data_IF_829932430592
#
_entry.id   IF_829932430592
#
_cell.length_a   1.000
_cell.length_b   1.000
_cell.length_c   1.000
_cell.angle_alpha   90.00
_cell.angle_beta   90.00
_cell.angle_gamma   90.00
#
_symmetry.space_group_name_H-M   'P 1'
#
loop_
_entity.id
_entity.type
_entity.pdbx_description
1 polymer ?
#
# COMPACT_ATOMS: atom_id res chain seq x y z
N UNK A 1 -2.83 -45.01 43.77
CA UNK A 1 -3.73 -43.98 43.44
C UNK A 1 -3.31 -42.32 43.75
N UNK A 2 -2.24 -41.75 44.78
CA UNK A 2 -1.70 -40.42 44.84
C UNK A 2 -1.07 -39.94 43.67
N UNK A 3 -0.11 -40.79 42.61
CA UNK A 3 0.58 -40.39 41.60
C UNK A 3 -0.27 -40.66 40.55
N UNK A 4 -1.23 -40.72 40.66
CA UNK A 4 -2.76 -40.95 39.34
C UNK A 4 -3.41 -39.19 39.83
N UNK A 5 -3.37 -39.08 41.05
CA UNK A 5 -4.62 -38.06 41.25
C UNK A 5 -3.32 -36.77 40.92
N UNK A 6 -2.20 -36.39 41.28
CA UNK A 6 -0.91 -35.80 40.75
C UNK A 6 -1.08 -35.56 39.50
N UNK A 7 -1.00 -36.48 38.63
CA UNK A 7 -1.45 -36.83 37.09
C UNK A 7 -2.35 -35.76 36.37
N UNK A 8 -3.46 -36.65 37.36
CA UNK A 8 -4.78 -35.38 36.86
C UNK A 8 -4.69 -33.91 37.15
N UNK A 9 -4.59 -33.23 38.50
CA UNK A 9 -4.05 -32.57 38.77
C UNK A 9 -3.38 -31.32 37.65
N UNK A 10 -2.36 -31.90 37.54
CA UNK A 10 -1.07 -31.25 36.63
C UNK A 10 -2.01 -30.92 35.41
N UNK A 11 -2.53 -32.28 35.01
CA UNK A 11 -3.32 -31.72 33.47
C UNK A 11 -4.13 -30.70 33.30
N UNK A 12 -4.78 -30.97 34.61
CA UNK A 12 -6.15 -29.96 34.67
C UNK A 12 -5.58 -28.34 34.66
N UNK A 13 -4.75 -28.38 35.11
CA UNK A 13 -3.63 -26.91 35.72
C UNK A 13 -2.87 -26.55 34.36
N UNK A 14 -2.87 -27.28 33.58
CA UNK A 14 -2.29 -27.67 32.15
C UNK A 14 -2.67 -26.45 31.31
N UNK A 15 -4.44 -27.41 31.08
CA UNK A 15 -5.51 -27.14 30.68
C UNK A 15 -6.32 -26.03 30.83
N UNK A 16 -6.29 -25.51 32.06
CA UNK A 16 -6.33 -24.11 32.66
C UNK A 16 -5.31 -22.77 32.28
N UNK A 17 -4.14 -23.19 32.50
CA UNK A 17 -3.45 -22.25 32.22
C UNK A 17 -3.41 -21.28 30.46
N UNK A 18 -3.38 -22.92 29.71
CA UNK A 18 -3.57 -23.05 28.27
C UNK A 18 -4.82 -22.74 27.77
N UNK A 19 -6.01 -22.58 28.66
CA UNK A 19 -7.43 -21.74 28.44
C UNK A 19 -7.41 -20.56 28.54
N UNK A 20 -6.78 -20.42 30.01
CA UNK A 20 -6.47 -18.68 30.07
C UNK A 20 -5.48 -18.06 28.99
N UNK A 21 -4.07 -18.18 28.73
CA UNK A 21 -3.52 -18.34 27.40
C UNK A 21 -4.35 -17.97 26.44
N UNK A 22 -5.23 -18.22 25.78
CA UNK A 22 -6.05 -18.39 24.78
C UNK A 22 -7.10 -17.83 25.13
N UNK A 23 -7.35 -17.23 26.22
CA UNK A 23 -8.65 -16.30 26.28
C UNK A 23 -8.26 -14.68 26.16
N UNK A 24 -7.06 -15.21 26.98
CA UNK A 24 -5.86 -13.33 26.56
C UNK A 24 -5.59 -12.79 25.07
N UNK A 25 -5.05 -14.19 24.48
CA UNK A 25 -4.77 -14.24 23.08
C UNK A 25 -5.63 -13.79 22.11
N UNK A 26 -7.09 -14.46 22.59
CA UNK A 26 -8.29 -14.34 21.90
C UNK A 26 -8.90 -12.30 22.08
N UNK A 27 -8.73 -12.34 23.46
CA UNK A 27 -9.12 -10.50 23.55
C UNK A 27 -8.31 -9.78 23.26
N UNK A 28 -6.77 -9.76 23.29
CA UNK A 28 -5.99 -8.77 22.67
C UNK A 28 -6.31 -9.14 21.54
N UNK A 29 -6.46 -10.11 20.43
CA UNK A 29 -6.88 -10.11 19.02
C UNK A 29 -7.90 -9.25 18.44
N UNK A 30 -8.53 -9.67 19.48
CA UNK A 30 -9.80 -9.19 19.13
C UNK A 30 -10.29 -7.40 19.34
N UNK A 31 -9.27 -6.96 19.97
CA UNK A 31 -9.19 -5.56 20.83
C UNK A 31 -8.64 -4.36 19.69
N UNK A 32 -9.67 -3.67 19.30
CA UNK A 32 -9.33 -2.64 18.00
C UNK A 32 -8.47 -1.37 19.01
N UNK A 33 -8.10 -1.53 20.00
CA UNK A 33 -7.24 -0.06 20.45
C UNK A 33 -5.88 -0.21 20.79
N UNK A 34 -5.83 -1.62 20.36
CA UNK A 34 -4.37 -2.45 20.11
C UNK A 34 -3.55 -2.58 19.06
N UNK A 35 -4.53 -2.22 18.03
CA UNK A 35 -3.64 -2.53 17.15
C UNK A 35 -2.92 -1.70 16.49
N UNK A 36 -1.73 -1.98 15.73
CA UNK A 36 -0.85 -0.80 14.83
C UNK A 36 -1.22 -0.79 13.37
N UNK A 37 -1.64 0.23 12.98
CA UNK A 37 -2.10 0.08 11.56
C UNK A 37 -0.65 0.71 10.86
N UNK A 38 -0.36 -0.74 9.87
CA UNK A 38 0.49 -0.32 9.04
C UNK A 38 -0.10 -1.08 7.68
N UNK A 39 1.12 -0.97 6.53
CA UNK A 39 0.67 -1.70 5.51
C UNK A 39 2.26 -2.47 5.34
N UNK A 40 2.70 -3.52 4.92
CA UNK A 40 3.63 -4.46 4.72
C UNK A 40 3.63 -4.89 3.09
N UNK A 41 5.06 -5.03 2.57
CA UNK A 41 5.47 -5.67 1.54
C UNK A 41 6.51 -6.38 1.56
N UNK A 42 6.36 -7.85 0.55
CA UNK A 42 7.08 -8.55 0.97
C UNK A 42 7.55 -9.35 -0.40
N UNK A 43 8.98 -9.12 -0.40
CA UNK A 43 9.76 -9.56 -1.31
C UNK A 43 10.73 -10.34 -1.21
N UNK A 44 10.22 -11.40 -1.51
CA UNK A 44 11.51 -12.73 -1.56
C UNK A 44 11.54 -13.14 0.63
N UNK A 45 12.38 -12.92 0.88
CA UNK A 45 12.42 -12.98 2.43
C UNK A 45 13.11 -11.01 3.18
N UNK A 46 12.78 -10.33 2.30
CA UNK A 46 12.61 -8.90 2.48
C UNK A 46 11.59 -8.67 3.12
N UNK A 47 11.62 -7.69 4.30
CA UNK A 47 9.86 -7.36 4.52
C UNK A 47 9.96 -5.87 5.03
N UNK A 48 9.09 -5.18 4.24
CA UNK A 48 9.08 -3.45 4.61
C UNK A 48 7.78 -2.69 5.00
N UNK A 49 7.73 -1.89 5.80
CA UNK A 49 6.96 -1.50 6.48
C UNK A 49 6.67 0.32 5.80
N UNK A 50 5.57 0.20 5.93
CA UNK A 50 4.66 1.74 5.66
C UNK A 50 3.88 2.15 6.55
N UNK A 51 3.83 3.30 7.00
CA UNK A 51 2.61 3.89 7.06
C UNK A 51 1.39 3.90 6.56
N UNK A 52 -0.02 3.81 6.66
CA UNK A 52 -1.23 3.79 5.94
C UNK A 52 -1.19 4.83 5.02
N UNK A 53 -0.78 6.13 5.59
CA UNK A 53 -0.75 6.85 4.78
C UNK A 53 0.28 6.84 3.61
N UNK A 54 1.59 6.65 4.01
CA UNK A 54 2.69 6.51 3.16
C UNK A 54 2.31 5.49 1.93
N UNK A 55 1.51 4.13 2.58
CA UNK A 55 1.12 3.41 1.50
C UNK A 55 0.55 3.65 0.43
N UNK A 56 -0.89 4.61 0.66
CA UNK A 56 -1.70 4.98 0.02
C UNK A 56 -1.28 5.81 -1.03
N UNK A 57 -0.23 6.50 -0.79
CA UNK A 57 0.62 7.36 -1.53
C UNK A 57 1.80 6.61 -2.67
N UNK A 58 2.37 5.86 -2.21
CA UNK A 58 2.76 4.52 -2.88
C UNK A 58 2.22 4.28 -3.21
N UNK A 59 0.79 3.47 -3.06
CA UNK A 59 0.03 2.98 -4.18
C UNK A 59 -0.50 3.76 -5.11
N UNK A 60 -0.59 5.33 -5.07
CA UNK A 60 -0.66 6.19 -6.14
C UNK A 60 0.22 6.61 -7.52
N UNK A 61 1.40 6.48 -6.83
CA UNK A 61 3.00 6.78 -7.42
C UNK A 61 2.64 5.40 -8.26
N UNK A 62 2.75 4.14 -7.71
CA UNK A 62 3.06 2.65 -8.26
C UNK A 62 1.88 2.94 -9.98
N UNK A 63 0.53 3.24 -9.13
CA UNK A 63 -0.17 3.27 -10.53
C UNK A 63 0.03 3.66 -11.36
N UNK A 64 0.14 4.89 -11.40
CA UNK A 64 0.51 6.05 -12.32
C UNK A 64 1.55 5.34 -13.47
N UNK A 65 2.76 4.54 -12.96
CA UNK A 65 4.09 3.99 -13.09
C UNK A 65 2.89 2.76 -14.68
N UNK A 66 1.93 2.17 -13.49
CA UNK A 66 1.04 0.97 -14.63
C UNK A 66 0.55 1.94 -15.31
N UNK A 67 -0.16 2.63 -15.47
CA UNK A 67 -1.11 3.46 -16.05
C UNK A 67 -0.28 4.22 -17.75
N UNK A 68 1.03 4.15 -17.05
CA UNK A 68 1.59 4.69 -18.01
C UNK A 68 2.57 3.93 -18.94
N UNK A 69 2.22 2.45 -18.56
CA UNK A 69 3.41 1.16 -19.33
C UNK A 69 4.54 1.16 -18.81
N UNK A 70 4.74 2.15 -17.90
CA UNK A 70 6.39 2.03 -17.63
C UNK A 70 6.79 1.12 -16.59
N UNK A 71 7.82 0.15 -16.90
CA UNK A 71 8.41 -0.98 -16.41
C UNK A 71 8.19 -0.96 -13.95
N UNK A 72 8.04 -2.13 -13.85
CA UNK A 72 8.33 -2.10 -12.70
C UNK A 72 8.96 -0.69 -11.41
N UNK A 73 10.93 -1.17 -12.07
CA UNK A 73 11.82 -0.35 -12.00
C UNK A 73 11.10 0.86 -12.03
N UNK A 74 10.59 1.68 -13.21
CA UNK A 74 10.23 3.04 -12.77
C UNK A 74 9.36 3.42 -11.33
N UNK A 75 8.43 2.82 -10.91
CA UNK A 75 7.39 2.52 -10.18
C UNK A 75 9.18 2.68 -8.38
N UNK A 76 9.64 1.73 -8.54
CA UNK A 76 10.95 1.49 -7.59
C UNK A 76 11.66 2.65 -7.39
N UNK A 77 12.15 3.57 -8.58
CA UNK A 77 13.12 4.40 -8.56
C UNK A 77 12.03 5.61 -7.94
N UNK A 78 10.57 6.05 -8.39
CA UNK A 78 9.64 7.04 -7.74
C UNK A 78 9.79 6.94 -6.22
N UNK A 79 9.33 5.49 -6.04
CA UNK A 79 8.95 5.39 -4.31
C UNK A 79 10.52 5.61 -3.30
N UNK A 80 11.21 4.95 -4.28
CA UNK A 80 12.61 5.68 -2.91
C UNK A 80 12.73 6.93 -2.62
N UNK A 81 12.89 7.61 -4.43
CA UNK A 81 13.05 9.17 -4.51
C UNK A 81 11.36 9.73 -3.11
N UNK A 82 10.27 9.61 -3.83
CA UNK A 82 9.64 10.39 -2.72
C UNK A 82 9.34 9.95 -1.37
N UNK A 83 10.28 8.81 -0.99
CA UNK A 83 10.49 8.13 0.39
C UNK A 83 11.88 9.50 0.96
N UNK A 84 12.93 9.12 0.37
CA UNK A 84 13.60 10.36 0.22
C UNK A 84 13.42 12.17 0.99
N UNK A 85 12.17 12.40 -0.09
CA UNK A 85 12.22 13.82 -0.11
C UNK A 85 10.66 14.22 0.05
N UNK A 86 10.41 13.43 0.88
CA UNK A 86 9.32 13.88 1.85
C UNK A 86 8.67 12.61 2.80
N UNK A 87 9.38 11.58 2.79
CA UNK A 87 8.97 10.15 3.56
C UNK A 87 7.78 9.23 2.86
N UNK A 88 7.22 9.93 1.92
CA UNK A 88 5.72 9.50 0.90
C UNK A 88 5.08 10.43 1.30
N UNK A 89 5.15 11.43 1.88
CA UNK A 89 3.91 12.06 2.37
C UNK A 89 3.96 13.38 1.70
N UNK A 90 2.58 14.32 1.44
CA UNK A 90 2.50 15.51 0.39
C UNK A 90 2.70 16.60 1.41
N UNK A 91 3.69 16.81 1.22
CA UNK A 91 4.23 17.83 2.43
C UNK A 91 3.83 19.47 1.67
N UNK A 92 3.78 20.55 2.69
CA UNK A 92 3.30 21.91 2.11
C UNK A 92 4.53 22.41 2.64
N UNK A 93 5.59 21.96 2.91
CA UNK A 93 6.93 23.40 3.08
C UNK A 93 8.12 22.51 2.37
N UNK A 94 9.36 23.29 2.49
CA UNK A 94 10.22 22.66 1.92
C UNK A 94 11.50 22.99 2.98
N UNK A 95 12.69 22.93 3.34
CA UNK A 95 13.51 23.34 3.99
C UNK A 95 14.75 24.52 3.69
N UNK A 96 15.85 25.28 4.05
CA UNK A 96 16.68 26.54 3.95
C UNK A 96 17.16 26.15 2.76
N UNK A 97 17.13 24.94 2.11
CA UNK A 97 17.57 25.19 0.57
C UNK A 97 16.79 25.39 -0.24
N UNK A 98 15.44 24.61 -0.36
CA UNK A 98 14.58 25.02 -1.13
C UNK A 98 13.57 25.07 -0.24
N UNK A 99 13.19 26.86 0.01
CA UNK A 99 11.69 27.10 1.14
C UNK A 99 10.68 26.86 0.09
N UNK A 100 10.51 26.74 -1.42
CA UNK A 100 9.53 26.25 -2.15
C UNK A 100 8.84 24.76 -2.63
N UNK A 101 9.95 24.22 -2.20
CA UNK A 101 10.28 22.41 -2.58
C UNK A 101 8.24 22.33 -2.03
N UNK A 102 7.43 21.39 -2.76
CA UNK A 102 6.27 21.06 -1.74
C UNK A 102 5.88 19.25 -2.85
N UNK A 103 5.28 18.55 -1.95
CA UNK A 103 4.30 17.57 -2.55
C UNK A 103 5.63 16.52 -1.69
N UNK A 104 4.95 15.37 -2.47
CA UNK A 104 5.65 13.89 -2.47
C UNK A 104 6.84 13.95 -3.07
N UNK A 105 7.57 14.78 -3.85
CA UNK A 105 9.01 14.72 -4.46
C UNK A 105 9.77 16.22 -4.27
N UNK A 106 9.06 16.73 -3.61
CA UNK A 106 9.79 18.08 -3.11
C UNK A 106 10.12 18.75 -3.98
N UNK A 107 9.30 19.11 -5.13
CA UNK A 107 9.48 19.76 -6.36
C UNK A 107 9.14 20.98 -6.16
N UNK A 108 10.18 21.92 -7.29
CA UNK A 108 10.00 23.43 -7.05
C UNK A 108 9.53 24.12 -8.17
N UNK A 109 8.50 24.80 -7.59
CA UNK A 109 7.86 25.71 -9.03
C UNK A 109 8.94 26.71 -9.36
N UNK A 110 10.07 26.92 -9.03
CA UNK A 110 10.93 27.97 -9.22
C UNK A 110 11.60 27.28 -9.92
N UNK A 111 12.20 26.08 -10.00
CA UNK A 111 12.58 25.53 -11.15
C UNK A 111 11.72 24.69 -12.53
N UNK A 112 10.71 25.48 -12.84
CA UNK A 112 10.08 24.79 -14.00
C UNK A 112 9.20 23.49 -13.55
N UNK A 113 8.89 22.68 -12.10
CA UNK A 113 8.44 21.83 -12.16
C UNK A 113 6.74 21.87 -11.77
N UNK A 114 6.07 23.33 -12.41
CA UNK A 114 4.60 23.33 -12.52
C UNK A 114 4.59 24.65 -11.42
N UNK A 115 3.07 24.97 -11.17
CA UNK A 115 2.90 25.99 -9.85
C UNK A 115 2.22 25.35 -8.82
N UNK A 116 2.62 25.69 -7.81
CA UNK A 116 2.34 25.12 -6.46
C UNK A 116 1.41 24.28 -5.92
N UNK A 117 0.19 24.76 -6.51
CA UNK A 117 -0.71 23.70 -6.78
C UNK A 117 -0.86 22.43 -7.26
N UNK A 118 -0.11 22.83 -8.60
CA UNK A 118 0.47 21.20 -9.73
C UNK A 118 1.43 20.65 -8.50
N UNK A 119 2.67 21.08 -8.25
CA UNK A 119 3.33 20.29 -7.80
C UNK A 119 2.59 19.65 -5.95
N UNK A 120 1.45 20.14 -5.52
CA UNK A 120 0.59 20.23 -4.28
C UNK A 120 0.07 18.75 -4.73
N UNK A 121 -0.32 18.63 -5.99
CA UNK A 121 -1.35 17.43 -6.55
C UNK A 121 -0.53 16.01 -6.60
N UNK A 122 -0.53 15.60 -5.85
CA UNK A 122 0.15 14.13 -5.82
C UNK A 122 -0.29 13.28 -7.58
N UNK A 123 -1.23 13.66 -8.53
CA UNK A 123 -1.22 12.89 -9.44
C UNK A 123 -0.46 13.58 -10.10
N UNK A 124 -0.59 15.27 -10.30
CA UNK A 124 0.39 16.03 -11.03
C UNK A 124 1.86 15.55 -11.08
N UNK A 125 2.06 15.29 -9.91
CA UNK A 125 3.75 15.95 -9.29
C UNK A 125 4.57 14.29 -9.90
N UNK A 126 3.53 12.94 -9.50
CA UNK A 126 3.70 11.80 -9.83
C UNK A 126 4.14 12.04 -11.41
N UNK A 127 3.17 12.23 -11.93
CA UNK A 127 3.29 12.49 -13.16
C UNK A 127 4.76 13.50 -13.72
N UNK A 128 4.99 14.17 -13.66
CA UNK A 128 5.98 15.18 -13.54
C UNK A 128 7.28 14.63 -13.42
N UNK A 129 8.00 13.76 -12.47
CA UNK A 129 8.47 12.99 -11.98
C UNK A 129 8.62 12.16 -13.11
N UNK A 130 7.80 11.36 -13.66
CA UNK A 130 7.68 10.36 -14.69
C UNK A 130 7.89 10.93 -15.91
N UNK A 131 7.80 12.01 -16.33
CA UNK A 131 8.13 12.76 -17.60
C UNK A 131 9.52 13.30 -17.30
N UNK A 132 10.34 13.65 -16.42
CA UNK A 132 11.69 13.46 -15.80
C UNK A 132 12.49 12.15 -16.22
N UNK A 133 12.37 11.18 -15.27
CA UNK A 133 12.75 10.01 -15.89
C UNK A 133 12.73 9.41 -17.14
N UNK A 134 11.92 9.44 -17.68
CA UNK A 134 11.91 8.54 -19.60
C UNK A 134 13.24 9.55 -19.81
N UNK A 135 13.05 10.58 -20.12
CA UNK A 135 14.11 11.43 -20.39
C UNK A 135 15.65 10.75 -19.72
N UNK A 136 15.87 10.06 -18.80
CA UNK A 136 16.91 9.94 -18.23
C UNK A 136 17.26 8.82 -19.29
N UNK A 137 18.68 8.59 -20.22
CA UNK A 137 18.80 7.40 -20.71
C UNK A 137 19.60 6.52 -19.99
N UNK A 138 18.85 4.96 -20.19
CA UNK A 138 19.21 3.80 -19.54
C UNK A 138 18.37 3.53 -18.29
N UNK A 139 18.06 4.67 -17.83
CA UNK A 139 17.22 4.14 -16.47
C UNK A 139 16.50 2.91 -15.91
N UNK A 140 16.22 2.25 -16.75
CA UNK A 140 15.88 0.79 -17.13
C UNK A 140 16.91 -0.24 -15.74
N UNK A 141 18.30 0.35 -15.91
CA UNK A 141 19.53 -0.43 -16.08
C UNK A 141 20.13 0.16 -14.84
N UNK A 142 20.39 1.26 -15.06
CA UNK A 142 21.30 2.47 -13.83
C UNK A 142 20.64 2.14 -12.47
N UNK A 143 21.66 2.54 -11.90
CA UNK A 143 20.80 2.39 -10.12
C UNK A 143 20.49 3.59 -9.80
N UNK A 144 19.37 2.87 -9.04
CA UNK A 144 17.99 3.54 -8.62
C UNK A 144 18.22 5.34 -8.24
N UNK A 145 19.38 4.94 -6.98
CA UNK A 145 20.03 6.65 -6.66
C UNK A 145 20.60 7.50 -8.24
N UNK A 146 21.02 6.43 -9.04
CA UNK A 146 21.50 7.27 -9.69
C UNK A 146 20.19 7.59 -10.87
N UNK A 147 19.62 7.19 -10.79
CA UNK A 147 18.67 7.31 -12.04
C UNK A 147 17.48 8.44 -11.02
N UNK A 148 17.35 8.02 -10.26
CA UNK A 148 16.95 9.35 -9.20
C UNK A 148 17.23 10.74 -8.78
N UNK A 149 18.49 10.78 -8.64
CA UNK A 149 19.82 11.87 -9.04
C UNK A 149 19.55 12.25 -10.37
N UNK A 150 19.87 11.67 -11.09
CA UNK A 150 19.56 12.52 -13.00
C UNK A 150 17.90 13.12 -12.87
N UNK A 151 17.43 12.60 -12.28
CA UNK A 151 15.37 13.57 -12.12
C UNK A 151 16.22 14.54 -11.37
N UNK A 152 16.06 14.31 -10.15
CA UNK A 152 15.97 15.17 -8.68
C UNK A 152 16.93 16.25 -8.82
N UNK A 153 18.54 15.97 -9.21
CA UNK A 153 19.42 16.94 -8.76
C UNK A 153 19.72 17.61 -7.44
N UNK A 154 19.91 16.46 -6.66
CA UNK A 154 19.78 17.00 -4.88
C UNK A 154 21.30 17.29 -5.00
N UNK A 155 21.31 17.92 -3.80
CA UNK A 155 22.49 18.02 -2.97
C UNK A 155 23.44 16.53 -2.77
N UNK A 156 22.27 15.74 -2.66
CA UNK A 156 22.98 14.36 -1.84
C UNK A 156 22.51 12.91 -2.33
N UNK A 157 23.63 12.93 -3.69
CA UNK A 157 23.38 11.92 -4.78
C UNK A 157 23.56 10.49 -4.28
N UNK A 158 23.63 10.12 -2.91
CA UNK A 158 23.68 8.69 -2.54
C UNK A 158 22.55 8.74 -1.36
N UNK A 159 21.68 9.55 -1.11
CA UNK A 159 20.69 9.15 -0.25
C UNK A 159 19.74 8.70 -0.30
N UNK A 160 19.01 8.80 -1.68
CA UNK A 160 17.75 7.27 -2.43
C UNK A 160 18.61 6.13 -1.89
N UNK A 161 19.60 5.70 -2.32
CA UNK A 161 20.11 4.34 -2.17
C UNK A 161 19.79 3.17 -0.71
N UNK A 162 19.61 4.52 0.16
CA UNK A 162 19.30 3.48 1.37
C UNK A 162 17.45 3.18 1.25
N UNK A 163 16.97 3.58 0.50
CA UNK A 163 15.21 3.54 0.37
C UNK A 163 15.52 2.36 -1.23
N UNK A 164 16.01 1.59 -1.19
CA UNK A 164 16.20 0.89 -2.52
C UNK A 164 15.39 -0.50 -2.72
N UNK A 165 16.09 -0.78 -1.19
CA UNK A 165 15.36 -2.33 -0.93
C UNK A 165 13.72 -2.06 -0.35
N UNK A 166 13.19 -0.76 -0.39
CA UNK A 166 11.50 -0.57 0.30
C UNK A 166 10.61 -0.39 -0.68
N UNK A 167 11.71 0.57 -2.00
CA UNK A 167 11.01 1.03 -3.16
C UNK A 167 10.84 -0.20 -4.29
N UNK A 168 12.11 -1.23 -4.54
CA UNK A 168 11.62 -2.76 -5.06
C UNK A 168 10.38 -3.45 -4.22
N UNK A 169 10.47 -3.36 -2.72
CA UNK A 169 9.12 -4.34 -2.20
C UNK A 169 7.97 -3.90 -2.65
N UNK A 170 7.72 -2.72 -2.12
CA UNK A 170 6.77 -2.23 -2.45
C UNK A 170 5.88 -1.85 -4.02
N UNK A 171 7.30 -1.55 -4.94
CA UNK A 171 6.73 -1.76 -6.69
C UNK A 171 6.65 -2.96 -7.13
N UNK A 172 7.00 -3.88 -6.13
CA UNK A 172 7.09 -5.17 -6.70
C UNK A 172 5.46 -5.47 -6.36
N UNK A 173 4.96 -5.21 -5.08
CA UNK A 173 3.84 -5.64 -5.00
C UNK A 173 2.69 -4.68 -5.91
N UNK A 174 2.55 -3.50 -5.46
CA UNK A 174 1.49 -2.29 -6.11
C UNK A 174 1.86 -2.55 -7.69
N UNK A 175 2.32 -2.81 -8.46
CA UNK A 175 2.37 -2.93 -9.92
C UNK A 175 2.06 -4.34 -10.18
N UNK A 176 1.79 -4.63 -9.16
CA UNK A 176 1.32 -6.21 -9.42
C UNK A 176 1.97 -8.04 -9.90
N UNK A 177 3.01 -7.35 -9.68
CA UNK A 177 4.32 -8.42 -10.15
C UNK A 177 4.39 -9.66 -8.79
N UNK A 178 4.19 -9.14 -7.49
CA UNK A 178 4.13 -9.95 -6.58
C UNK A 178 2.55 -10.43 -6.16
N UNK A 179 1.80 -11.23 -6.29
CA UNK A 179 0.88 -11.73 -5.85
C UNK A 179 0.87 -11.78 -4.45
N UNK A 180 -0.18 -11.76 -3.79
CA UNK A 180 -0.52 -11.24 -2.26
C UNK A 180 0.60 -11.08 -1.43
N UNK A 181 1.06 -9.89 -1.89
CA UNK A 181 2.37 -9.87 -1.14
C UNK A 181 2.34 -8.07 -0.93
N UNK A 182 1.12 -7.60 -0.83
CA UNK A 182 1.19 -6.34 0.14
C UNK A 182 0.19 -6.70 1.00
N UNK A 183 0.25 -6.49 2.12
CA UNK A 183 -1.16 -6.65 3.33
C UNK A 183 -1.33 -5.31 4.69
N UNK A 184 -1.98 -4.62 4.84
CA UNK A 184 -2.55 -3.44 5.84
C UNK A 184 -3.53 -4.15 7.09
N UNK A 185 -2.96 -4.37 8.09
CA UNK A 185 -3.48 -4.46 9.60
C UNK A 185 -4.02 -3.31 9.95
N UNK A 186 -5.39 -3.08 9.88
CA UNK A 186 -6.34 -1.81 10.36
C UNK A 186 -7.02 -2.19 11.36
N UNK A 187 -7.41 -1.16 11.98
CA UNK A 187 -8.67 -1.31 12.70
C UNK A 187 -10.16 -1.59 11.86
N UNK A 188 -11.33 -1.62 12.44
CA UNK A 188 -12.60 -1.98 12.11
C UNK A 188 -13.04 -0.73 11.27
N UNK A 189 -13.55 -0.08 10.52
CA UNK A 189 -14.14 1.37 10.05
C UNK A 189 -15.42 1.76 10.83
N UNK A 190 -15.42 2.57 11.37
CA UNK A 190 -16.45 3.15 12.03
C UNK A 190 -17.69 3.91 11.34
N UNK A 191 -16.76 4.58 9.60
CA UNK A 191 -18.25 5.14 9.09
C UNK A 191 -18.88 3.63 7.85
N UNK A 192 -19.44 3.96 7.35
CA UNK A 192 -19.76 3.28 5.56
C UNK A 192 -18.82 3.60 4.78
N UNK A 193 -18.26 2.99 4.19
CA UNK A 193 -17.69 3.26 2.91
C UNK A 193 -18.27 3.53 1.57
N UNK A 194 -18.11 4.34 0.77
CA UNK A 194 -18.88 4.51 -0.44
C UNK A 194 -17.83 3.91 -1.96
N UNK A 195 -18.49 2.95 -2.42
CA UNK A 195 -18.30 2.41 -3.66
C UNK A 195 -17.98 3.09 -5.05
N UNK A 196 -18.71 4.45 -4.59
CA UNK A 196 -18.55 5.25 -6.35
C UNK A 196 -17.44 5.91 -5.74
N UNK A 197 -16.53 6.59 -4.47
CA UNK A 197 -15.54 6.73 -4.16
C UNK A 197 -14.64 6.07 -4.71
N UNK A 198 -14.73 4.78 -4.20
CA UNK A 198 -13.48 3.46 -4.53
C UNK A 198 -13.29 3.34 -6.38
N UNK A 199 -14.74 3.56 -6.81
CA UNK A 199 -14.55 3.83 -8.52
C UNK A 199 -13.81 5.23 -9.22
N UNK A 200 -13.47 6.31 -8.32
CA UNK A 200 -13.35 7.28 -8.76
C UNK A 200 -11.90 7.14 -8.42
N UNK A 201 -11.19 6.80 -6.88
CA UNK A 201 -10.04 6.57 -6.76
C UNK A 201 -9.11 5.64 -7.92
N UNK A 202 -9.52 4.81 -8.21
CA UNK A 202 -9.35 3.71 -9.49
C UNK A 202 -9.07 4.51 -10.49
N UNK A 203 -10.10 5.24 -11.05
CA UNK A 203 -9.78 6.23 -12.04
C UNK A 203 -8.92 7.02 -12.15
N UNK A 204 -9.08 7.49 -10.97
CA UNK A 204 -7.61 8.45 -10.80
C UNK A 204 -6.67 8.13 -10.76
N UNK A 205 -6.31 6.62 -10.45
CA UNK A 205 -4.93 5.88 -10.01
C UNK A 205 -4.20 5.50 -11.40
N UNK A 206 -5.60 4.27 -11.81
CA UNK A 206 -5.14 3.85 -13.28
C UNK A 206 -5.54 3.98 -14.59
N UNK A 207 -6.88 5.50 -14.07
CA UNK A 207 -7.25 5.24 -15.70
C UNK A 207 -8.93 4.78 -15.58
N UNK A 208 -9.49 4.87 -16.93
CA UNK A 208 -10.81 4.62 -16.76
C UNK A 208 -10.85 3.09 -16.98
N UNK A 209 -11.46 2.03 -16.04
CA UNK A 209 -12.12 0.65 -16.23
C UNK A 209 -13.51 0.66 -16.36
N UNK A 210 -13.47 -0.49 -16.79
CA UNK A 210 -14.96 -0.77 -16.40
C UNK A 210 -15.34 -1.79 -15.41
N UNK A 211 -16.16 -1.12 -13.80
CA UNK A 211 -16.15 -1.39 -12.98
C UNK A 211 -17.95 -1.04 -13.01
N UNK A 212 -18.28 -2.47 -12.29
CA UNK A 212 -19.89 -2.62 -12.07
C UNK A 212 -19.83 -2.40 -10.35
N UNK A 213 -21.20 -1.05 -9.43
CA UNK A 213 -21.01 -1.12 -8.13
C UNK A 213 -22.33 -2.07 -7.84
N UNK A 214 -22.11 -3.11 -7.04
CA UNK A 214 -23.36 -4.03 -6.74
C UNK A 214 -23.13 -3.93 -5.23
N UNK A 215 -24.50 -2.85 -4.65
CA UNK A 215 -25.08 -2.67 -3.68
C UNK A 215 -23.04 -2.04 -2.58
N UNK A 216 -22.26 -3.28 -1.69
CA UNK A 216 -21.27 -2.09 -1.27
C UNK A 216 -20.24 -2.33 -2.00
N UNK A 217 -19.93 -3.51 -2.92
CA UNK A 217 -18.91 -4.39 -3.75
C UNK A 217 -18.70 -3.43 -5.24
N UNK A 218 -17.51 -2.68 -5.39
CA UNK A 218 -16.98 -2.88 -6.75
C UNK A 218 -16.56 -4.19 -7.72
N UNK A 219 -16.96 -4.18 -8.71
CA UNK A 219 -16.58 -5.60 -9.44
C UNK A 219 -15.46 -5.00 -10.56
N UNK A 220 -14.58 -5.53 -10.88
CA UNK A 220 -13.55 -5.10 -12.30
C UNK A 220 -13.55 -6.30 -12.90
N UNK A 221 -13.31 -6.41 -14.06
CA UNK A 221 -13.06 -7.60 -15.25
C UNK A 221 -11.89 -7.51 -15.82
N UNK A 222 -10.70 -7.23 -15.02
CA UNK A 222 -9.65 -7.35 -14.86
C UNK A 222 -8.78 -8.82 -14.53
N UNK A 223 -7.50 -9.11 -15.14
CA UNK A 223 -6.56 -10.52 -15.05
C UNK A 223 -5.65 -10.13 -14.41
N UNK A 224 -4.82 -11.12 -13.88
CA UNK A 224 -3.52 -10.73 -14.25
C UNK A 224 -2.35 -9.82 -12.93
N UNK A 225 -1.48 -9.22 -14.10
CA UNK A 225 -0.75 -8.42 -13.00
C UNK A 225 -1.62 -6.92 -12.82
N UNK A 226 -2.61 -6.57 -13.62
CA UNK A 226 -3.21 -5.51 -13.70
C UNK A 226 -4.06 -5.68 -12.51
N UNK A 227 -4.90 -6.68 -12.49
CA UNK A 227 -6.25 -7.64 -11.33
C UNK A 227 -4.98 -7.24 -9.87
N UNK A 228 -4.16 -7.65 -9.77
CA UNK A 228 -3.15 -7.85 -8.43
C UNK A 228 -2.74 -6.45 -8.00
N UNK A 229 -2.37 -5.45 -9.08
CA UNK A 229 -2.27 -3.77 -8.93
C UNK A 229 -3.11 -3.12 -8.45
N UNK A 230 -4.63 -3.24 -8.73
CA UNK A 230 -6.09 -2.99 -8.35
C UNK A 230 -6.21 -3.29 -6.93
N UNK A 231 -6.11 -4.61 -6.68
CA UNK A 231 -6.35 -5.63 -5.31
C UNK A 231 -5.45 -4.91 -4.29
N UNK A 232 -3.84 -4.71 -4.36
CA UNK A 232 -3.06 -4.09 -3.51
C UNK A 232 -3.13 -2.43 -3.30
N UNK A 233 -3.24 -1.50 -4.60
CA UNK A 233 -4.19 -0.26 -4.03
C UNK A 233 -5.25 -0.34 -3.68
N UNK A 234 -6.14 -1.25 -3.57
CA UNK A 234 -7.39 -1.22 -2.38
C UNK A 234 -6.91 -1.32 -1.22
N UNK A 235 -6.29 -2.53 -1.02
CA UNK A 235 -5.73 -2.39 0.62
C UNK A 235 -4.75 -1.65 1.06
N UNK A 236 -3.99 -0.68 0.17
CA UNK A 236 -3.55 0.57 0.79
C UNK A 236 -4.36 1.84 1.05
N UNK A 237 -5.07 1.87 0.01
CA UNK A 237 -5.97 2.83 0.14
C UNK A 237 -7.75 2.23 1.40
N UNK A 238 -7.61 1.15 2.15
CA UNK A 238 -8.53 0.47 2.53
C UNK A 238 -9.22 0.92 3.83
N UNK A 239 -7.76 2.40 4.36
CA UNK A 239 -8.33 3.08 5.65
C UNK A 239 -9.03 4.24 5.01
N UNK A 240 -8.71 4.87 3.95
CA UNK A 240 -9.21 5.92 3.85
C UNK A 240 -10.56 6.09 3.05
N UNK A 241 -10.64 4.70 2.30
CA UNK A 241 -12.27 4.09 1.95
C UNK A 241 -13.20 3.45 2.48
N UNK A 242 -12.60 3.00 3.43
CA UNK A 242 -13.62 2.13 4.19
C UNK A 242 -13.57 0.60 3.66
N UNK A 243 -12.46 0.30 3.18
CA UNK A 243 -12.60 -1.24 2.53
C UNK A 243 -12.57 -1.72 3.35
N UNK A 244 -13.47 -3.29 3.54
CA UNK A 244 -13.03 -4.29 4.42
C UNK A 244 -13.02 -5.83 3.82
N UNK A 245 -12.82 -6.21 2.39
CA UNK A 245 -12.54 -6.96 1.90
C UNK A 245 -12.61 -6.45 0.48
N UNK A 246 -11.23 -7.21 0.16
CA UNK A 246 -10.53 -7.20 -1.36
C UNK A 246 -10.45 -9.30 -1.70
N UNK A 247 -11.10 -9.12 -2.59
CA UNK A 247 -10.99 -10.26 -3.68
C UNK A 247 -10.25 -10.65 -5.11
N UNK A 248 -9.31 -11.10 -4.91
CA UNK A 248 -8.62 -11.15 -6.22
C UNK A 248 -7.77 -12.10 -7.13
N UNK A 249 -8.14 -13.22 -8.37
CA UNK A 249 -7.35 -14.51 -8.76
C UNK A 249 -7.26 -14.96 -7.65
N UNK A 250 -8.57 -15.66 -6.96
CA UNK A 250 -8.97 -16.74 -6.06
C UNK A 250 -8.61 -16.34 -4.74
N UNK A 251 -7.75 -14.94 -4.26
CA UNK A 251 -7.29 -15.10 -3.03
C UNK A 251 -8.21 -13.67 -2.41
N UNK A 252 -8.46 -13.56 -1.32
CA UNK A 252 -9.41 -12.91 -0.48
C UNK A 252 -8.19 -12.46 0.88
N UNK A 253 -8.74 -10.98 0.67
CA UNK A 253 -7.97 -10.02 2.41
C UNK A 253 -9.19 -9.83 2.92
N UNK A 254 -8.99 -9.58 3.72
CA UNK A 254 -9.89 -9.46 5.01
C UNK A 254 -9.52 -8.72 6.06
N UNK A 255 -10.46 -7.33 6.24
CA UNK A 255 -9.57 -6.03 7.09
C UNK A 255 -10.31 -6.79 8.62
N UNK A 256 -10.97 -8.06 8.88
CA UNK A 256 -11.59 -8.02 10.41
C UNK A 256 -10.47 -9.05 10.79
N UNK A 257 -10.07 -10.38 9.65
CA UNK A 257 -9.31 -11.23 10.22
C UNK A 257 -7.96 -10.93 10.22
N UNK A 258 -7.29 -9.88 9.99
CA UNK A 258 -5.89 -9.40 10.07
C UNK A 258 -5.12 -10.42 10.14
N UNK A 259 -5.09 -11.47 8.92
CA UNK A 259 -4.04 -12.52 9.06
C UNK A 259 -3.44 -12.78 7.70
N UNK A 260 -3.87 -11.35 7.14
CA UNK A 260 -3.35 -11.80 5.53
C UNK A 260 -4.34 -12.05 4.22
N UNK A 261 -3.17 -12.57 2.99
CA UNK A 261 -3.79 -13.14 2.05
C UNK A 261 -4.67 -14.67 2.43
N UNK A 262 -5.59 -14.96 1.69
CA UNK A 262 -5.99 -16.72 1.76
C UNK A 262 -6.83 -17.18 0.65
N UNK A 263 -6.68 -18.39 0.04
CA UNK A 263 -7.71 -18.72 -0.42
C UNK A 263 -9.25 -18.08 -0.58
N UNK A 264 -9.97 -17.42 -1.42
CA UNK A 264 -10.93 -17.19 -1.60
C UNK A 264 -12.08 -18.76 -2.02
N UNK A 265 -13.24 -18.57 -0.89
CA UNK A 265 -14.17 -19.53 -0.83
C UNK A 265 -14.91 -19.56 -2.01
N UNK A 266 -15.20 -18.56 -2.29
CA UNK A 266 -15.76 -18.32 -4.03
C UNK A 266 -14.65 -17.70 -4.80
N UNK A 267 -13.88 -18.49 -5.78
CA UNK A 267 -13.12 -17.70 -6.69
C UNK A 267 -13.22 -16.96 -7.90
N UNK A 268 -13.25 -16.03 -8.15
CA UNK A 268 -13.63 -15.00 -9.42
C UNK A 268 -11.95 -14.76 -9.92
N UNK A 269 -12.24 -14.60 -11.46
CA UNK A 269 -11.03 -14.31 -12.29
C UNK A 269 -10.89 -12.77 -12.01
N UNK A 270 -12.47 -11.93 -11.95
CA UNK A 270 -11.93 -10.46 -11.61
C UNK A 270 -11.53 -10.03 -10.07
N UNK A 271 -11.84 -8.54 -10.04
CA UNK A 271 -11.32 -7.73 -8.53
C UNK A 271 -13.27 -7.28 -8.27
N UNK A 272 -12.65 -7.89 -6.78
CA UNK A 272 -13.94 -7.55 -5.80
C UNK A 272 -13.68 -6.75 -5.09
N UNK A 273 -14.01 -5.27 -4.90
CA UNK A 273 -13.48 -4.52 -3.73
C UNK A 273 -14.68 -4.30 -2.81
N UNK A 274 -15.17 -4.64 -1.25
CA UNK A 274 -16.26 -4.28 -0.53
C UNK A 274 -16.16 -3.36 0.96
N UNK A 275 -16.75 -2.20 0.71
CA UNK A 275 -16.68 -1.22 1.70
C UNK A 275 -17.81 -1.56 2.53
N UNK A 276 -17.31 -0.69 4.31
CA UNK A 276 -18.15 -1.19 5.20
C UNK A 276 -19.27 -0.49 5.00
N UNK A 277 -20.11 -1.32 5.69
CA UNK A 277 -21.67 -1.21 6.43
C UNK A 277 -21.93 -0.16 6.59
N UNK A 278 -23.32 0.69 6.17
CA UNK A 278 -23.53 1.73 6.78
C UNK A 278 -23.69 1.59 8.03
N UNK A 279 -23.50 2.17 9.42
CA UNK A 279 -24.10 2.07 10.82
C UNK A 279 -25.41 2.24 10.84
N UNK A 280 -26.08 1.23 11.35
CA UNK A 280 -27.50 1.37 11.55
C UNK A 280 -28.11 1.62 12.53
#
# INVERSE_FOLDING_TARGET
MRRFRRAIVAVLALALVAGAIYAIVAVLQRSETLVTERCVAVAGSDTHELATDQAANASLISAISVQRGLPPRAASIALATAMQESRLRNINYGDEAGPDSRGLFQQRPSQGWGTEAQVMDPVYASNAFYDGLVKVPGFETMEITQAAQAVQRSAFPRAYAQHEAMGRAFASALTGHSESSLNCELRMPEAAGDPAAVVDGITTAFGGHAATVQGRSVQLEVAGTQAWAIAHWAVANAKSLSITQVDAAGQTWNREKRDGWHASADPSEGVTITVSAPTT
#
